data_IF_637485759429
#
_entry.id   IF_637485759429
#
_cell.length_a   1.000
_cell.length_b   1.000
_cell.length_c   1.000
_cell.angle_alpha   90.00
_cell.angle_beta   90.00
_cell.angle_gamma   90.00
#
_symmetry.space_group_name_H-M   'P 1'
#
loop_
_entity.id
_entity.type
_entity.pdbx_description
1 polymer ?
#
# COMPACT_ATOMS: atom_id res chain seq x y z
N UNK A 1 3.28 -14.12 16.96
CA UNK A 1 2.28 -13.23 15.81
C UNK A 1 1.50 -12.46 15.74
N UNK A 2 0.71 -12.31 17.15
CA UNK A 2 -0.09 -11.03 17.77
C UNK A 2 0.75 -10.05 17.82
N UNK A 3 2.50 -10.21 18.81
CA UNK A 3 2.86 -9.04 19.00
C UNK A 3 3.44 -8.15 17.82
N UNK A 4 3.91 -8.42 16.62
CA UNK A 4 3.78 -7.49 15.68
C UNK A 4 2.87 -7.26 15.20
N UNK A 5 1.51 -7.40 14.72
CA UNK A 5 0.91 -6.37 14.80
C UNK A 5 -0.17 -5.78 15.63
N UNK A 6 0.27 -5.52 16.93
CA UNK A 6 0.25 -4.98 17.62
C UNK A 6 1.11 -3.72 18.02
N UNK A 7 2.11 -3.76 17.88
CA UNK A 7 3.37 -2.78 17.54
C UNK A 7 2.93 -2.16 16.32
N UNK A 8 2.74 -2.87 14.95
CA UNK A 8 2.71 -2.20 13.95
C UNK A 8 1.02 -1.26 13.71
N UNK A 9 0.22 -1.92 14.69
CA UNK A 9 -0.97 -0.57 14.85
C UNK A 9 -0.53 0.28 15.74
N UNK A 10 0.07 0.32 16.66
CA UNK A 10 0.84 1.35 17.49
C UNK A 10 1.41 2.11 17.02
N UNK A 11 2.32 1.62 16.16
CA UNK A 11 2.84 2.65 14.97
C UNK A 11 2.03 3.11 14.23
N UNK A 12 0.81 2.94 13.27
CA UNK A 12 0.10 3.21 12.36
C UNK A 12 -0.63 4.74 13.53
N UNK A 13 -0.85 4.09 14.71
CA UNK A 13 -1.63 5.38 15.66
C UNK A 13 -0.82 6.29 16.12
N UNK A 14 0.49 6.14 16.18
CA UNK A 14 1.29 6.96 16.55
C UNK A 14 1.49 8.37 15.35
N UNK A 15 1.72 8.01 14.21
CA UNK A 15 1.82 8.30 12.81
C UNK A 15 0.60 9.28 12.71
N UNK A 16 -0.34 8.60 12.20
CA UNK A 16 -1.66 8.78 11.90
C UNK A 16 -3.11 9.59 12.73
N UNK A 17 -2.68 9.19 13.47
CA UNK A 17 -4.41 9.40 14.57
C UNK A 17 -4.46 8.20 15.19
N UNK A 18 -6.09 8.34 15.95
CA UNK A 18 -6.44 6.69 16.17
C UNK A 18 -7.42 6.38 14.68
N UNK A 19 -7.83 5.33 14.41
CA UNK A 19 -8.98 5.15 13.75
C UNK A 19 -10.06 5.24 13.66
N UNK A 20 -10.84 6.10 12.95
CA UNK A 20 -12.02 6.43 12.92
C UNK A 20 -13.10 4.72 12.22
N UNK A 21 -12.80 3.66 11.36
CA UNK A 21 -13.46 3.10 11.10
C UNK A 21 -11.99 1.47 10.78
N UNK A 22 -12.67 0.74 10.78
CA UNK A 22 -12.32 -0.79 10.64
C UNK A 22 -12.82 -1.58 9.57
N UNK A 23 -12.38 -2.17 8.64
CA UNK A 23 -12.86 -3.68 8.15
C UNK A 23 -11.72 -4.83 7.69
N UNK A 24 -12.28 -5.78 7.32
CA UNK A 24 -11.53 -7.36 7.99
C UNK A 24 -12.03 -8.14 6.62
N UNK A 25 -10.92 -8.75 5.61
CA UNK A 25 -11.06 -9.46 4.50
C UNK A 25 -10.41 -10.68 4.90
N UNK A 26 -11.08 -11.35 4.98
CA UNK A 26 -10.29 -13.24 5.10
C UNK A 26 -10.55 -13.82 3.78
N UNK A 27 -9.17 -14.02 2.90
CA UNK A 27 -9.08 -15.04 1.72
C UNK A 27 -9.39 -16.64 2.44
N UNK A 28 -9.71 -17.57 1.56
CA UNK A 28 -9.55 -19.04 1.75
C UNK A 28 -7.75 -19.51 1.93
N UNK A 29 -7.50 -19.60 2.90
CA UNK A 29 -6.53 -20.37 3.12
C UNK A 29 -4.65 -19.22 3.63
N UNK A 30 -5.62 -18.10 4.11
CA UNK A 30 -4.50 -17.02 4.22
C UNK A 30 -4.96 -16.55 5.44
N UNK A 31 -3.99 -15.52 6.45
CA UNK A 31 -4.56 -14.89 7.58
C UNK A 31 -5.68 -13.71 7.36
N UNK A 32 -6.23 -13.17 8.04
CA UNK A 32 -7.16 -12.18 8.05
C UNK A 32 -6.34 -10.20 7.72
N UNK A 33 -6.93 -9.78 6.80
CA UNK A 33 -6.18 -8.82 6.67
C UNK A 33 -7.29 -7.79 7.14
N UNK A 34 -7.07 -7.02 7.89
CA UNK A 34 -7.63 -5.47 8.31
C UNK A 34 -7.22 -4.38 7.14
N UNK A 35 -8.12 -3.69 7.37
CA UNK A 35 -7.88 -2.07 6.83
C UNK A 35 -8.44 -1.12 7.29
N UNK A 36 -7.45 -0.26 8.21
CA UNK A 36 -7.80 0.92 9.06
C UNK A 36 -8.07 2.02 8.37
N UNK A 37 -8.89 2.78 8.42
CA UNK A 37 -9.03 4.08 7.94
C UNK A 37 -8.90 5.49 9.23
N UNK A 38 -7.46 6.22 8.64
CA UNK A 38 -7.85 7.42 9.53
C UNK A 38 -8.14 8.69 8.68
N UNK A 39 -9.06 9.43 9.60
CA UNK A 39 -9.49 10.52 8.69
C UNK A 39 -8.90 11.89 9.35
N UNK A 40 -7.70 12.23 8.55
CA UNK A 40 -7.10 13.84 9.37
C UNK A 40 -8.07 14.64 9.48
N UNK A 41 -8.65 14.72 11.24
CA UNK A 41 -9.53 15.82 11.25
C UNK A 41 -9.04 17.05 11.97
N UNK A 42 -7.76 17.20 11.78
CA UNK A 42 -6.90 18.08 12.01
C UNK A 42 -5.87 19.27 11.28
N UNK A 43 -5.14 18.73 10.00
CA UNK A 43 -4.45 19.32 9.49
C UNK A 43 -4.29 18.98 7.80
N UNK A 44 -4.29 17.63 7.28
CA UNK A 44 -3.65 17.69 5.96
C UNK A 44 -5.12 17.60 5.02
N UNK A 45 -6.44 17.61 5.57
CA UNK A 45 -7.65 16.87 5.09
C UNK A 45 -7.43 15.58 3.73
N UNK A 46 -6.53 14.90 4.46
CA UNK A 46 -6.90 13.65 3.69
C UNK A 46 -7.01 12.10 4.86
N UNK A 47 -7.58 11.53 3.87
CA UNK A 47 -8.17 10.23 4.17
C UNK A 47 -7.14 9.22 4.39
N UNK A 48 -6.46 8.39 5.01
CA UNK A 48 -5.70 7.22 4.91
C UNK A 48 -6.40 6.27 5.16
N UNK A 49 -6.12 5.28 4.54
CA UNK A 49 -6.18 3.51 4.36
C UNK A 49 -4.77 2.75 4.72
N UNK A 50 -4.60 2.36 5.76
CA UNK A 50 -3.74 1.26 5.99
C UNK A 50 -3.79 0.10 5.94
N UNK A 51 -3.70 -0.78 5.79
CA UNK A 51 -3.34 -2.30 6.07
C UNK A 51 -2.71 -2.68 7.48
N UNK A 52 -3.28 -3.95 8.02
CA UNK A 52 -3.04 -4.64 8.97
C UNK A 52 -3.48 -5.87 9.00
N UNK A 53 -2.28 -6.83 8.87
CA UNK A 53 -1.51 -8.16 8.65
C UNK A 53 -0.77 -9.01 7.25
N UNK A 54 -0.82 -8.27 6.55
CA UNK A 54 0.72 -8.22 5.73
C UNK A 54 1.62 -8.31 6.65
N UNK A 55 2.23 -8.16 7.05
CA UNK A 55 3.67 -8.24 8.31
C UNK A 55 3.19 -9.12 9.08
N UNK A 56 2.56 -9.84 8.91
CA UNK A 56 2.05 -10.74 9.86
C UNK A 56 3.24 -12.28 10.02
N UNK A 57 3.76 -12.34 8.49
CA UNK A 57 4.21 -13.10 7.96
C UNK A 57 5.15 -12.73 7.23
N UNK A 58 6.72 -12.79 7.05
CA UNK A 58 7.51 -12.19 6.23
C UNK A 58 6.89 -12.71 4.91
N UNK A 59 7.51 -11.88 3.64
CA UNK A 59 7.26 -12.45 2.29
C UNK A 59 8.78 -13.44 1.75
N UNK A 60 8.44 -14.29 1.76
CA UNK A 60 9.11 -15.34 1.17
C UNK A 60 9.89 -15.16 -0.20
N UNK A 61 11.54 -15.54 0.18
CA UNK A 61 12.39 -15.25 -0.82
C UNK A 61 11.82 -15.99 -2.05
N UNK A 62 11.50 -15.75 -3.21
CA UNK A 62 11.07 -17.03 -4.21
C UNK A 62 12.36 -17.64 -5.01
N UNK A 63 13.48 -17.44 -4.57
CA UNK A 63 14.52 -18.04 -5.18
C UNK A 63 15.06 -19.20 -3.67
N UNK A 64 14.34 -18.65 -2.53
CA UNK A 64 15.04 -20.14 -1.22
C UNK A 64 14.08 -21.30 -1.88
N UNK A 65 15.03 -22.34 -1.22
CA UNK A 65 14.25 -23.84 -1.46
C UNK A 65 13.08 -23.98 -0.17
N UNK A 66 13.33 -23.10 0.81
CA UNK A 66 12.27 -22.84 1.85
C UNK A 66 12.25 -21.56 2.66
N UNK A 67 10.84 -21.12 2.96
CA UNK A 67 10.94 -20.02 3.58
C UNK A 67 11.46 -19.93 4.68
N UNK A 68 11.93 -18.95 5.20
CA UNK A 68 12.14 -18.75 7.01
C UNK A 68 10.28 -18.19 7.36
N UNK A 69 10.49 -19.04 8.25
CA UNK A 69 8.95 -18.18 8.81
C UNK A 69 9.03 -17.12 9.67
N UNK A 70 10.20 -16.67 10.35
CA UNK A 70 10.63 -15.58 11.29
C UNK A 70 11.35 -14.23 10.22
N UNK A 71 12.42 -14.86 9.09
CA UNK A 71 13.59 -14.19 8.06
C UNK A 71 12.26 -13.37 7.11
N UNK A 72 12.91 -12.02 6.50
CA UNK A 72 12.39 -11.45 5.67
C UNK A 72 11.69 -10.46 5.61
N UNK A 73 11.32 -10.11 4.23
CA UNK A 73 10.55 -8.51 4.45
C UNK A 73 9.47 -8.44 4.91
N UNK A 74 8.42 -7.53 5.58
CA UNK A 74 7.73 -7.34 6.28
C UNK A 74 6.65 -5.94 6.03
N UNK A 75 5.52 -5.82 5.48
CA UNK A 75 5.04 -4.50 4.81
C UNK A 75 3.64 -4.37 5.44
N UNK A 76 3.41 -3.02 5.51
CA UNK A 76 1.94 -2.98 5.56
C UNK A 76 2.03 -1.86 4.42
N UNK A 77 0.52 -1.83 3.57
CA UNK A 77 0.41 -0.75 2.42
C UNK A 77 -0.57 0.57 3.08
N UNK A 78 -0.23 1.90 2.44
CA UNK A 78 -0.67 2.82 2.78
C UNK A 78 -1.05 3.54 1.98
N UNK A 79 -2.19 3.70 1.86
CA UNK A 79 -3.02 4.92 0.68
C UNK A 79 -3.39 5.92 0.88
N UNK A 80 -2.94 7.04 0.81
CA UNK A 80 -3.46 8.61 0.30
C UNK A 80 -4.66 9.20 -0.01
N UNK A 81 -5.97 9.12 0.24
CA UNK A 81 -6.37 10.29 -0.71
C UNK A 81 -6.87 11.57 0.01
N UNK A 82 -8.14 12.39 -1.41
CA UNK A 82 -8.62 13.68 -0.69
C UNK A 82 -9.56 12.71 -0.74
N UNK A 83 -10.44 13.11 0.34
CA UNK A 83 -12.24 12.97 0.90
C UNK A 83 -13.15 13.62 -0.01
N UNK A 84 -14.58 13.26 -0.56
CA UNK A 84 -15.01 13.93 -0.79
C UNK A 84 -15.94 14.12 -2.39
N UNK A 85 -14.90 13.67 -2.80
CA UNK A 85 -14.85 13.93 -4.28
C UNK A 85 -14.89 12.34 -5.40
N UNK A 86 -15.17 11.06 -4.08
CA UNK A 86 -15.66 9.37 -4.82
C UNK A 86 -15.64 9.02 -3.76
N UNK A 87 -16.37 7.47 -4.21
CA UNK A 87 -16.94 6.71 -2.98
C UNK A 87 -15.55 5.72 -2.57
N UNK A 88 -14.39 6.55 -1.74
CA UNK A 88 -13.19 5.85 -1.59
C UNK A 88 -13.23 4.96 -0.73
N UNK A 89 -13.90 4.65 0.22
CA UNK A 89 -14.31 3.54 1.36
C UNK A 89 -14.58 2.42 1.15
N UNK A 90 -14.58 2.22 -0.68
CA UNK A 90 -14.92 0.96 -1.22
C UNK A 90 -13.49 0.04 -1.67
N UNK A 91 -12.40 1.27 -1.57
CA UNK A 91 -10.63 0.70 -1.34
C UNK A 91 -10.40 -0.64 -0.56
N UNK A 92 -10.83 -0.65 0.56
CA UNK A 92 -10.92 -1.54 1.66
C UNK A 92 -10.63 -3.07 0.68
N UNK A 93 -11.27 -3.59 0.21
CA UNK A 93 -11.19 -4.81 -0.48
C UNK A 93 -10.41 -5.05 -1.85
N UNK A 94 -10.50 -4.20 -2.26
CA UNK A 94 -8.59 -3.76 -3.31
C UNK A 94 -7.63 -3.65 -2.50
N UNK A 95 -7.49 -3.26 -1.28
CA UNK A 95 -6.27 -2.84 -0.46
C UNK A 95 -6.37 -4.18 0.16
N UNK A 96 -6.98 -4.92 0.51
CA UNK A 96 -6.84 -6.09 1.68
C UNK A 96 -6.62 -7.58 0.40
N UNK A 97 -6.86 -6.93 -0.67
CA UNK A 97 -6.15 -8.05 -2.16
C UNK A 97 -5.04 -7.24 -2.56
N UNK A 98 -4.41 -6.23 -2.26
CA UNK A 98 -3.09 -6.39 -2.40
C UNK A 98 -2.29 -6.56 -0.90
N UNK A 99 -2.67 -6.56 -0.20
CA UNK A 99 -1.96 -6.85 1.16
C UNK A 99 -1.87 -8.54 1.29
N UNK A 100 -3.02 -9.51 0.51
CA UNK A 100 -2.70 -10.51 0.64
C UNK A 100 -2.28 -11.53 -0.34
N UNK A 101 -1.34 -10.15 -1.55
CA UNK A 101 -0.58 -10.26 -2.58
C UNK A 101 0.64 -11.65 -2.29
N UNK A 102 1.76 -11.05 -0.93
CA UNK A 102 2.88 -11.91 -0.69
C UNK A 102 2.55 -13.83 -0.82
N UNK A 103 1.47 -14.11 0.14
CA UNK A 103 0.43 -15.12 0.90
C UNK A 103 0.27 -15.87 -0.51
N UNK A 104 -0.73 -15.36 -1.89
CA UNK A 104 -1.20 -16.10 -2.46
C UNK A 104 -0.66 -16.58 -3.68
N UNK A 105 0.32 -15.05 -3.90
CA UNK A 105 1.38 -14.92 -5.68
C UNK A 105 2.67 -15.37 -4.83
N UNK A 106 3.34 -15.53 -3.69
CA UNK A 106 4.66 -15.22 -3.82
C UNK A 106 5.60 -14.70 -3.66
N UNK A 107 5.19 -13.22 -4.10
CA UNK A 107 5.64 -11.91 -4.54
C UNK A 107 6.40 -11.22 -3.19
N UNK A 108 7.70 -10.71 -3.08
CA UNK A 108 7.77 -9.76 -1.99
C UNK A 108 7.71 -8.18 -3.06
N UNK A 109 6.93 -7.80 -1.92
CA UNK A 109 6.50 -6.18 -2.54
C UNK A 109 7.17 -5.05 -1.55
N UNK A 110 8.06 -4.19 -2.93
CA UNK A 110 9.09 -3.07 -2.62
C UNK A 110 9.07 -2.13 -3.17
N UNK A 111 9.35 -1.12 -3.07
CA UNK A 111 9.26 -0.26 -4.11
C UNK A 111 9.77 0.11 -5.32
N UNK A 112 8.75 0.51 -6.25
CA UNK A 112 9.24 0.54 -7.53
C UNK A 112 8.18 -0.51 -8.15
N UNK A 113 7.70 -1.40 -7.12
CA UNK A 113 6.99 -2.12 -7.58
C UNK A 113 5.42 -1.93 -8.44
N UNK A 114 5.33 -2.62 -8.84
CA UNK A 114 3.73 -2.44 -9.02
C UNK A 114 3.09 -3.94 -8.98
N UNK A 115 1.53 -3.28 -8.40
CA UNK A 115 0.64 -4.02 -7.96
C UNK A 115 -0.74 -3.72 -8.62
N UNK A 116 -1.55 -4.57 -9.08
CA UNK A 116 -2.71 -4.56 -9.98
C UNK A 116 -3.82 -5.39 -9.64
N UNK A 117 -4.83 -4.74 -9.62
CA UNK A 117 -6.01 -5.44 -8.95
C UNK A 117 -7.12 -5.74 -10.22
N UNK A 118 -6.53 -5.68 -11.32
CA UNK A 118 -7.81 -5.44 -12.19
C UNK A 118 -8.66 -5.22 -12.54
N UNK A 119 -9.14 -4.26 -11.67
CA UNK A 119 -10.38 -3.40 -11.21
C UNK A 119 -10.37 -2.32 -10.91
N UNK A 120 -11.36 -1.21 -10.77
CA UNK A 120 -11.15 0.02 -10.03
C UNK A 120 -10.58 -0.02 -8.99
N UNK A 121 -9.51 0.65 -8.43
CA UNK A 121 -9.67 0.75 -6.94
C UNK A 121 -10.77 0.73 -6.21
N UNK A 122 -12.01 1.82 -6.95
CA UNK A 122 -12.74 2.58 -6.60
C UNK A 122 -13.83 2.78 -7.35
N UNK A 123 -15.30 2.84 -7.42
CA UNK A 123 -15.96 3.16 -7.85
C UNK A 123 -15.59 4.34 -8.71
N UNK A 124 -15.47 4.13 -10.16
CA UNK A 124 -15.26 5.17 -11.13
C UNK A 124 -13.60 5.57 -10.69
N UNK A 125 -12.95 5.31 -10.50
CA UNK A 125 -11.60 5.53 -10.15
C UNK A 125 -11.26 5.49 -11.47
N UNK A 126 -10.31 6.03 -12.07
CA UNK A 126 -9.07 5.69 -13.35
C UNK A 126 -8.23 4.99 -13.11
N UNK A 127 -8.24 4.34 -11.93
CA UNK A 127 -6.73 3.50 -11.37
C UNK A 127 -7.44 2.40 -11.25
N UNK A 128 -5.96 0.89 -11.80
CA UNK A 128 -6.63 -0.39 -11.75
C UNK A 128 -5.33 -0.89 -10.82
N UNK A 129 -4.07 -0.18 -10.90
CA UNK A 129 -3.04 -0.62 -10.08
C UNK A 129 -2.42 0.70 -9.36
N UNK A 130 -1.97 0.34 -8.52
CA UNK A 130 -0.39 0.77 -7.73
C UNK A 130 0.92 1.11 -7.91
N UNK A 131 1.42 1.99 -8.02
CA UNK A 131 3.37 2.18 -7.55
C UNK A 131 3.20 2.23 -6.34
N UNK A 132 4.11 1.26 -5.70
CA UNK A 132 4.72 1.12 -4.33
C UNK A 132 5.81 1.70 -4.07
N UNK A 133 5.90 2.77 -3.24
CA UNK A 133 6.90 4.05 -3.44
C UNK A 133 8.17 3.45 -1.88
N UNK A 134 8.74 4.29 -1.72
CA UNK A 134 9.74 3.89 -0.45
C UNK A 134 9.07 4.43 0.53
N UNK A 135 9.32 3.12 1.63
CA UNK A 135 8.85 4.04 3.18
C UNK A 135 9.77 4.81 3.93
N UNK A 136 9.17 4.80 5.38
CA UNK A 136 10.02 5.61 6.27
C UNK A 136 9.84 7.34 6.22
N UNK A 137 8.92 7.35 5.23
CA UNK A 137 8.43 8.89 4.85
C UNK A 137 7.09 9.48 5.72
N UNK A 138 5.97 8.61 5.36
CA UNK A 138 5.06 8.97 5.90
C UNK A 138 4.29 8.57 6.92
N UNK A 139 4.74 6.88 7.54
CA UNK A 139 5.24 6.38 8.73
C UNK A 139 6.30 5.93 8.66
N UNK A 140 7.18 6.04 9.53
CA UNK A 140 8.82 5.91 10.20
C UNK A 140 8.52 4.01 9.87
N UNK A 141 9.62 3.26 9.83
CA UNK A 141 10.08 2.17 9.45
C UNK A 141 9.59 1.35 11.49
N UNK A 142 9.09 0.14 11.32
CA UNK A 142 8.98 -0.61 12.71
C UNK A 142 10.34 -1.80 13.13
N UNK A 143 11.47 -0.96 13.47
CA UNK A 143 12.76 -2.08 13.81
C UNK A 143 11.60 -3.12 14.80
N UNK A 144 12.28 -4.68 14.28
CA UNK A 144 11.89 -5.55 15.20
C UNK A 144 13.23 -6.14 16.00
N UNK A 145 12.91 -6.91 16.96
CA UNK A 145 14.01 -7.55 17.78
C UNK A 145 14.61 -8.69 16.70
N UNK A 146 15.73 -8.81 16.80
CA UNK A 146 16.49 -10.19 15.95
C UNK A 146 15.49 -11.16 16.82
N UNK A 147 15.27 -12.23 15.71
CA UNK A 147 15.77 -12.31 13.76
C UNK A 147 14.48 -12.05 13.26
N UNK A 148 13.58 -10.82 13.58
CA UNK A 148 12.81 -10.31 12.77
C UNK A 148 13.17 -9.21 11.77
N UNK A 149 13.05 -9.10 10.59
CA UNK A 149 13.44 -7.71 9.55
C UNK A 149 12.63 -7.03 10.21
N UNK A 150 12.78 -5.67 9.44
CA UNK A 150 11.91 -4.12 10.17
C UNK A 150 10.38 -4.54 9.42
N UNK A 151 9.32 -3.92 9.70
CA UNK A 151 8.48 -3.73 9.25
C UNK A 151 7.85 -2.16 8.14
N UNK A 152 8.58 -2.77 6.98
CA UNK A 152 8.47 -1.26 6.22
C UNK A 152 6.46 -0.93 5.84
N UNK A 153 6.28 0.08 6.15
CA UNK A 153 5.18 1.36 5.74
C UNK A 153 4.95 1.82 4.68
N UNK A 154 4.35 0.94 2.95
CA UNK A 154 4.44 1.28 1.98
C UNK A 154 3.79 2.25 0.82
N UNK A 155 3.77 3.47 1.11
CA UNK A 155 2.49 4.37 0.87
C UNK A 155 2.41 3.74 -0.99
N UNK A 156 1.19 3.57 -1.20
CA UNK A 156 0.47 3.33 -2.48
C UNK A 156 0.34 4.69 -3.85
N UNK A 157 0.79 4.44 -4.69
CA UNK A 157 0.45 5.93 -5.40
C UNK A 157 -0.53 4.93 -6.70
N UNK A 158 -1.71 5.78 -6.63
CA UNK A 158 -2.14 5.12 -7.57
C UNK A 158 -2.24 5.42 -9.28
N UNK A 159 -2.11 4.21 -10.47
CA UNK A 159 -1.71 4.39 -11.26
C UNK A 159 -2.85 3.85 -12.25
N UNK A 160 -3.33 4.86 -13.85
CA UNK A 160 -4.27 4.69 -14.65
C UNK A 160 -2.90 3.53 -15.42
N UNK A 161 -3.88 2.92 -16.40
CA UNK A 161 -3.70 2.06 -17.31
C UNK A 161 -2.25 2.55 -18.49
N UNK A 162 -2.41 3.73 -18.55
CA UNK A 162 -1.70 4.30 -19.42
C UNK A 162 0.39 4.80 -18.33
N UNK A 163 0.14 4.92 -17.46
CA UNK A 163 1.38 5.25 -16.26
C UNK A 163 1.68 4.00 -16.20
N UNK A 164 0.98 2.81 -15.95
CA UNK A 164 1.29 1.82 -15.27
C UNK A 164 2.43 1.10 -16.83
N UNK A 165 1.67 1.43 -17.51
CA UNK A 165 2.42 0.56 -19.29
C UNK A 165 3.57 1.36 -19.33
N UNK A 166 3.36 2.72 -19.19
CA UNK A 166 4.48 3.82 -19.73
C UNK A 166 5.67 3.10 -18.54
N UNK A 167 5.41 3.17 -17.31
CA UNK A 167 5.96 3.01 -16.45
C UNK A 167 7.10 1.14 -16.53
N UNK A 168 6.19 -0.15 -16.99
CA UNK A 168 6.96 -1.04 -17.64
C UNK A 168 8.05 -0.48 -18.42
N UNK A 169 7.81 0.55 -19.43
CA UNK A 169 9.23 0.93 -20.25
C UNK A 169 10.18 1.62 -19.51
N UNK A 170 9.87 2.55 -18.96
CA UNK A 170 11.20 3.41 -18.66
C UNK A 170 11.43 3.49 -17.04
N UNK A 171 10.32 2.42 -16.52
CA UNK A 171 10.87 2.30 -15.07
C UNK A 171 9.80 3.30 -13.70
N UNK A 172 10.44 3.06 -12.94
CA UNK A 172 9.36 3.74 -11.56
C UNK A 172 10.16 5.53 -11.23
N UNK A 173 10.81 5.00 -11.22
CA UNK A 173 11.85 6.47 -11.05
C UNK A 173 11.32 7.56 -12.14
N UNK A 174 11.33 6.81 -13.17
CA UNK A 174 11.18 8.09 -14.45
C UNK A 174 10.20 8.66 -14.27
N UNK A 175 8.81 7.58 -14.17
CA UNK A 175 7.14 7.82 -13.92
C UNK A 175 7.18 8.64 -12.64
N UNK A 176 7.86 8.37 -11.48
CA UNK A 176 7.90 9.57 -10.09
C UNK A 176 8.05 10.96 -10.83
N UNK A 177 8.90 10.83 -11.67
CA UNK A 177 9.93 12.36 -12.06
C UNK A 177 9.08 13.18 -12.57
N UNK A 178 8.34 12.24 -13.61
CA UNK A 178 7.03 12.85 -14.47
C UNK A 178 6.51 13.43 -14.15
N UNK A 179 5.70 12.71 -13.03
CA UNK A 179 4.63 13.11 -11.76
C UNK A 179 4.83 14.22 -11.31
N UNK A 180 6.03 14.76 -10.63
CA UNK A 180 6.81 15.46 -9.87
C UNK A 180 6.65 16.81 -10.75
N UNK A 181 7.55 16.31 -11.75
CA UNK A 181 7.45 17.67 -13.15
C UNK A 181 6.24 18.26 -13.62
N UNK A 182 5.20 17.36 -13.47
CA UNK A 182 3.44 17.97 -13.73
C UNK A 182 2.68 18.35 -12.48
N UNK A 183 3.50 18.24 -11.46
CA UNK A 183 2.91 19.18 -9.94
C UNK A 183 1.40 17.71 -10.11
N UNK A 184 1.72 17.09 -10.36
CA UNK A 184 0.40 15.63 -10.28
C UNK A 184 0.12 15.52 -8.73
N UNK A 185 -0.97 15.86 -8.67
CA UNK A 185 -1.87 15.73 -7.11
C UNK A 185 -2.16 13.87 -7.60
N UNK A 186 -0.67 12.96 -6.65
CA UNK A 186 -1.78 11.68 -6.73
C UNK A 186 -2.50 11.33 -5.63
N UNK A 187 -2.52 11.96 -5.10
CA UNK A 187 -3.89 11.74 -3.94
C UNK A 187 -5.21 12.59 -4.39
N UNK A 188 -5.29 13.36 -5.41
CA UNK A 188 -6.97 13.15 -6.11
C UNK A 188 -7.48 11.73 -6.90
N UNK A 189 -8.67 11.27 -6.07
CA UNK A 189 -9.18 10.38 -6.33
C UNK A 189 -9.52 10.27 -7.91
N UNK A 190 -9.87 11.44 -8.52
CA UNK A 190 -10.51 12.03 -9.58
C UNK A 190 -9.19 12.24 -10.79
N UNK A 191 -8.26 12.24 -10.42
CA UNK A 191 -7.10 13.02 -11.48
C UNK A 191 -6.86 11.99 -12.67
N UNK A 192 -6.69 12.80 -13.98
CA UNK A 192 -6.41 12.10 -15.43
C UNK A 192 -4.79 11.67 -15.00
N UNK A 193 -4.25 10.90 -15.95
CA UNK A 193 -3.33 10.09 -16.63
C UNK A 193 -2.46 11.41 -16.31
N UNK A 194 -1.33 11.80 -16.01
CA UNK A 194 0.11 12.66 -16.30
C UNK A 194 0.06 12.66 -18.27
N UNK A 195 0.56 13.74 -18.69
CA UNK A 195 0.85 13.45 -20.05
C UNK A 195 2.38 12.72 -20.17
N UNK A 196 2.25 11.93 -20.78
CA UNK A 196 3.02 11.26 -21.63
C UNK A 196 3.82 11.03 -22.89
N UNK A 197 3.54 11.93 -23.48
CA UNK A 197 3.76 12.10 -24.91
C UNK A 197 5.14 13.54 -24.65
N UNK A 198 6.23 13.37 -23.86
CA UNK A 198 7.57 13.62 -23.84
C UNK A 198 8.50 12.69 -23.30
#
# INVERSE_FOLDING_TARGET
>A
MGDVLALVEARLRTALGEPDARAAVTFLGTDRIEVLRFTDVADTGLVRYATLGMSAAPMADPTSALADPLKGPRAELVLSVRPGRADTDKVLRPLAVLAASPQVEGVVVAAGASLDVGEPLWPGAPFTSVLVAESGGLVEDLELDDPLDPVRFLPLLPMTQNEAAWKRVHGAAALQEKWLDSGTDLRDPLRRSVSLDQ
#
